data_IF_260424127537
#
_entry.id   IF_260424127537
#
_cell.length_a   1.000
_cell.length_b   1.000
_cell.length_c   1.000
_cell.angle_alpha   90.00
_cell.angle_beta   90.00
_cell.angle_gamma   90.00
#
_symmetry.space_group_name_H-M   'P 1'
#
loop_
_entity.id
_entity.type
_entity.pdbx_description
1 polymer ?
#
# COMPACT_ATOMS: atom_id res chain seq x y z
N UNK A 1 16.63 29.81 -28.86
CA UNK A 1 16.63 30.66 -28.96
C UNK A 1 15.09 31.36 -28.75
N UNK A 2 15.10 32.44 -28.04
CA UNK A 2 13.95 33.42 -28.04
C UNK A 2 13.82 33.82 -28.98
N UNK A 3 12.58 33.42 -30.13
CA UNK A 3 12.49 34.88 -31.00
C UNK A 3 12.03 36.14 -30.36
N UNK A 4 12.38 36.89 -30.70
CA UNK A 4 12.42 38.39 -30.22
C UNK A 4 10.65 38.81 -30.29
N UNK A 5 10.19 39.62 -29.53
CA UNK A 5 8.67 39.53 -29.43
C UNK A 5 7.95 40.22 -30.78
N UNK A 6 8.67 40.77 -31.60
CA UNK A 6 8.65 41.47 -32.79
C UNK A 6 8.30 40.30 -34.26
N UNK A 7 8.86 39.42 -33.96
CA UNK A 7 9.07 38.00 -34.69
C UNK A 7 8.09 37.26 -34.50
N UNK A 8 7.53 37.02 -33.58
CA UNK A 8 6.32 36.40 -32.93
C UNK A 8 4.81 36.57 -34.16
N UNK A 9 4.41 35.37 -34.41
CA UNK A 9 3.02 35.22 -35.19
C UNK A 9 1.57 35.59 -34.22
N UNK A 10 0.80 35.94 -34.88
CA UNK A 10 -0.14 37.33 -33.80
C UNK A 10 -0.99 35.99 -33.15
N UNK A 11 -0.74 34.65 -33.54
CA UNK A 11 -1.11 33.23 -32.47
C UNK A 11 -0.19 33.28 -31.20
N UNK A 12 0.98 33.42 -31.79
CA UNK A 12 2.30 32.75 -30.50
C UNK A 12 2.07 34.46 -30.28
N UNK A 13 1.63 35.35 -30.41
CA UNK A 13 1.65 36.78 -29.76
C UNK A 13 0.54 37.19 -28.34
N UNK A 14 -0.77 36.35 -29.08
CA UNK A 14 -1.65 35.85 -28.10
C UNK A 14 -1.61 34.97 -27.19
N UNK A 15 -1.15 33.98 -27.66
CA UNK A 15 -0.09 33.22 -26.38
C UNK A 15 0.42 33.55 -25.12
N UNK A 16 1.14 34.16 -26.05
CA UNK A 16 2.55 35.25 -25.34
C UNK A 16 1.77 36.21 -24.32
N UNK A 17 0.20 36.94 -24.13
CA UNK A 17 -0.01 37.88 -23.91
C UNK A 17 -0.97 37.01 -22.58
N UNK A 18 -1.39 35.79 -22.57
CA UNK A 18 -2.53 35.12 -22.00
C UNK A 18 -1.26 34.85 -20.87
N UNK A 19 -0.04 34.12 -21.56
CA UNK A 19 1.14 33.69 -20.33
C UNK A 19 1.99 34.66 -19.20
N UNK A 20 1.83 35.72 -20.02
CA UNK A 20 2.70 36.82 -19.23
C UNK A 20 2.19 37.86 -18.70
N UNK A 21 0.73 38.15 -19.15
CA UNK A 21 -0.04 39.02 -19.01
C UNK A 21 0.39 40.60 -18.84
N UNK A 22 1.43 40.83 -19.99
CA UNK A 22 2.22 42.10 -20.42
C UNK A 22 1.66 42.59 -21.85
N UNK A 23 1.35 44.01 -21.75
CA UNK A 23 0.74 44.34 -22.87
C UNK A 23 1.58 45.37 -24.00
N UNK A 24 3.04 45.38 -23.63
CA UNK A 24 3.71 46.67 -23.50
C UNK A 24 4.71 46.00 -25.02
N UNK A 25 4.83 46.63 -25.74
CA UNK A 25 5.61 46.10 -26.78
C UNK A 25 5.16 45.03 -28.02
N UNK A 26 3.83 44.21 -27.82
CA UNK A 26 3.42 43.19 -28.60
C UNK A 26 2.12 43.63 -29.62
N UNK A 27 1.77 45.19 -29.18
CA UNK A 27 0.72 45.67 -30.63
C UNK A 27 1.32 46.50 -31.49
N UNK A 28 1.20 46.41 -33.19
CA UNK A 28 1.63 47.78 -34.05
C UNK A 28 0.74 48.38 -33.94
N UNK A 29 1.39 49.82 -34.38
CA UNK A 29 0.18 50.57 -34.25
C UNK A 29 -0.71 50.95 -35.75
N UNK A 30 -0.70 50.14 -36.62
CA UNK A 30 -1.28 50.37 -38.21
C UNK A 30 -1.78 49.26 -38.57
N UNK A 31 -3.16 49.19 -38.75
CA UNK A 31 -4.33 47.98 -38.75
C UNK A 31 -4.51 47.52 -37.80
N UNK A 32 -5.94 47.27 -37.81
CA UNK A 32 -6.54 46.68 -36.24
C UNK A 32 -6.18 44.92 -36.17
N UNK A 33 -4.96 44.25 -35.81
CA UNK A 33 -4.86 43.29 -35.26
C UNK A 33 -5.51 42.46 -34.97
N UNK A 34 -6.05 40.90 -35.14
CA UNK A 34 -6.67 39.95 -34.52
C UNK A 34 -6.31 40.03 -32.75
N UNK A 35 -5.07 40.30 -32.36
CA UNK A 35 -4.28 40.99 -30.80
C UNK A 35 -5.47 42.36 -30.03
N UNK A 36 -5.21 43.24 -31.09
CA UNK A 36 -5.57 44.16 -30.93
C UNK A 36 -7.53 44.63 -30.92
N UNK A 37 -8.31 43.24 -31.00
CA UNK A 37 -9.31 43.13 -30.94
C UNK A 37 -9.82 42.50 -29.90
N UNK A 38 -9.03 41.41 -29.40
CA UNK A 38 -8.96 40.29 -28.34
C UNK A 38 -8.71 41.69 -27.02
N UNK A 39 -7.88 42.42 -27.18
CA UNK A 39 -7.49 43.22 -25.82
C UNK A 39 -8.62 44.66 -25.63
N UNK A 40 -9.01 44.95 -27.02
CA UNK A 40 -10.11 45.72 -26.57
C UNK A 40 -11.30 44.97 -26.36
N UNK A 41 -11.90 43.42 -26.55
CA UNK A 41 -12.98 42.84 -25.67
C UNK A 41 -12.58 42.71 -24.13
N UNK A 42 -11.23 42.38 -24.05
CA UNK A 42 -11.00 42.05 -22.78
C UNK A 42 -10.95 43.11 -22.14
N UNK A 43 -10.74 44.44 -22.18
CA UNK A 43 -10.88 46.04 -21.75
C UNK A 43 -12.46 46.31 -21.14
N UNK A 44 -12.61 45.93 -22.58
CA UNK A 44 -14.49 46.34 -22.33
C UNK A 44 -15.44 44.88 -21.27
N UNK A 45 -14.30 43.57 -21.34
CA UNK A 45 -14.87 42.79 -20.55
C UNK A 45 -14.52 43.06 -18.58
N UNK A 46 -12.78 43.51 -18.89
CA UNK A 46 -12.63 44.17 -17.21
C UNK A 46 -13.22 45.29 -16.90
N UNK A 47 -13.32 46.43 -17.51
CA UNK A 47 -14.12 47.34 -17.39
C UNK A 47 -15.76 47.46 -16.69
N UNK A 48 -16.44 45.90 -17.41
CA UNK A 48 -17.87 45.59 -16.89
C UNK A 48 -17.85 45.19 -15.62
N UNK A 49 -17.50 46.23 -14.72
CA UNK A 49 -17.35 45.45 -12.98
C UNK A 49 -17.94 44.50 -12.53
N UNK A 50 -19.54 44.85 -12.63
CA UNK A 50 -20.42 43.44 -12.66
C UNK A 50 -19.89 41.87 -12.88
N UNK A 51 -19.45 42.14 -14.28
CA UNK A 51 -19.47 40.98 -15.27
C UNK A 51 -17.92 40.51 -15.06
N UNK A 52 -17.12 41.08 -14.45
CA UNK A 52 -15.46 41.07 -13.90
C UNK A 52 -15.65 40.04 -12.37
N UNK A 53 -16.42 40.75 -11.65
CA UNK A 53 -16.45 40.60 -10.31
C UNK A 53 -17.15 39.05 -10.38
N UNK A 54 -18.00 38.89 -11.32
CA UNK A 54 -18.94 37.49 -10.84
C UNK A 54 -17.75 36.58 -11.19
N UNK A 55 -16.66 36.52 -12.55
CA UNK A 55 -15.92 35.52 -13.20
C UNK A 55 -14.81 35.21 -12.15
N UNK A 56 -14.48 36.28 -11.36
CA UNK A 56 -13.62 36.14 -10.66
C UNK A 56 -14.07 35.67 -9.42
N UNK A 57 -15.42 35.56 -9.00
CA UNK A 57 -16.20 34.54 -7.75
C UNK A 57 -15.82 33.48 -8.53
N UNK A 58 -16.45 33.03 -9.58
CA UNK A 58 -16.80 31.88 -10.03
C UNK A 58 -15.40 31.12 -10.12
N UNK A 59 -14.44 31.85 -10.35
CA UNK A 59 -12.78 31.06 -10.75
C UNK A 59 -12.45 30.96 -9.77
N UNK A 60 -12.29 31.59 -8.47
CA UNK A 60 -12.15 31.64 -7.17
C UNK A 60 -12.83 29.91 -6.64
N UNK A 61 -14.23 29.93 -6.42
CA UNK A 61 -14.94 29.07 -5.97
C UNK A 61 -14.28 27.98 -6.91
N UNK A 62 -14.08 27.55 -7.98
CA UNK A 62 -13.63 26.42 -8.76
C UNK A 62 -12.58 25.74 -8.23
N UNK A 63 -11.62 27.03 -8.01
CA UNK A 63 -10.37 26.95 -7.66
C UNK A 63 -10.29 25.96 -5.88
N UNK A 64 -11.13 26.78 -5.01
CA UNK A 64 -11.40 26.17 -3.90
C UNK A 64 -12.12 25.20 -3.72
N UNK A 65 -13.11 24.73 -5.16
CA UNK A 65 -13.87 23.37 -5.02
C UNK A 65 -12.81 21.91 -4.99
N UNK A 66 -11.51 22.56 -6.25
CA UNK A 66 -10.59 21.51 -6.40
C UNK A 66 -9.92 21.79 -5.56
N UNK A 67 -9.51 22.42 -4.75
CA UNK A 67 -7.97 22.32 -3.65
C UNK A 67 -8.98 20.95 -2.45
N UNK A 68 -10.06 21.49 -2.34
CA UNK A 68 -10.94 20.80 -0.82
C UNK A 68 -11.28 19.00 -1.80
N UNK A 69 -11.34 18.87 -2.31
CA UNK A 69 -11.37 17.95 -3.37
C UNK A 69 -10.00 16.75 -3.14
N UNK A 70 -8.88 17.71 -3.75
CA UNK A 70 -7.58 17.19 -3.52
C UNK A 70 -7.02 16.82 -1.97
N UNK A 71 -7.75 17.73 -0.96
CA UNK A 71 -7.28 17.76 0.24
C UNK A 71 -7.96 16.56 0.64
N UNK A 72 -9.18 16.48 0.51
CA UNK A 72 -10.38 15.08 1.31
C UNK A 72 -9.52 13.56 0.30
N UNK A 73 -9.07 13.79 -0.36
CA UNK A 73 -8.59 12.59 -1.43
C UNK A 73 -6.63 11.98 -0.51
N UNK A 74 -6.19 13.24 -0.58
CA UNK A 74 -5.33 12.66 0.91
C UNK A 74 -5.43 12.31 1.63
N UNK A 75 -6.74 13.06 2.46
CA UNK A 75 -6.67 12.34 3.93
C UNK A 75 -6.95 11.32 3.67
N UNK A 76 -8.23 10.92 2.76
CA UNK A 76 -8.90 9.35 2.75
C UNK A 76 -8.01 8.11 2.35
N UNK A 77 -6.60 8.53 2.02
CA UNK A 77 -5.91 8.17 1.26
C UNK A 77 -4.36 7.70 2.46
N UNK A 78 -4.10 8.59 3.36
CA UNK A 78 -3.53 8.76 4.35
C UNK A 78 -4.22 7.73 5.27
N UNK A 79 -5.36 7.97 5.59
CA UNK A 79 -6.03 7.07 6.80
C UNK A 79 -6.30 5.38 6.40
N UNK A 80 -6.62 5.33 4.70
CA UNK A 80 -6.51 3.89 4.34
C UNK A 80 -5.42 3.03 4.49
N UNK A 81 -4.15 4.18 4.23
CA UNK A 81 -2.73 3.18 4.29
C UNK A 81 -2.52 2.92 5.83
N UNK A 82 -2.77 3.91 6.74
CA UNK A 82 -2.60 3.81 8.25
C UNK A 82 -3.56 2.52 8.96
N UNK A 83 -4.56 2.47 8.57
CA UNK A 83 -5.58 1.38 8.58
C UNK A 83 -5.06 -0.03 8.33
N UNK A 84 -4.72 -0.08 7.00
CA UNK A 84 -4.45 -1.70 5.98
C UNK A 84 -2.93 -1.73 6.97
N UNK A 85 -1.53 -0.85 7.29
CA UNK A 85 -0.55 -1.28 8.18
C UNK A 85 -0.82 -1.69 9.26
N UNK A 86 -1.75 -1.23 10.13
CA UNK A 86 -1.85 -1.97 11.11
C UNK A 86 -2.92 -3.11 11.61
N UNK A 87 -3.72 -2.94 10.73
CA UNK A 87 -4.47 -4.49 10.41
C UNK A 87 -3.60 -5.37 10.09
N UNK A 88 -3.06 -5.36 9.25
CA UNK A 88 -1.41 -6.31 8.60
C UNK A 88 -0.93 -6.92 9.41
N UNK A 89 0.05 -5.80 10.23
CA UNK A 89 0.30 -6.01 10.95
C UNK A 89 -0.02 -7.06 12.48
N UNK A 90 -0.91 -6.86 12.47
CA UNK A 90 -1.80 -7.35 14.00
C UNK A 90 -2.15 -8.50 13.49
N UNK A 91 -2.83 -8.63 12.33
CA UNK A 91 -3.31 -10.34 12.04
C UNK A 91 -1.64 -11.25 11.60
N UNK A 92 -0.62 -10.42 11.02
CA UNK A 92 0.80 -11.09 11.05
C UNK A 92 1.30 -11.50 12.28
N UNK A 93 1.14 -10.69 13.29
CA UNK A 93 2.13 -11.00 14.54
C UNK A 93 1.17 -12.05 15.45
N UNK A 94 -0.22 -11.89 15.41
CA UNK A 94 -1.15 -12.79 15.87
C UNK A 94 -0.96 -14.68 15.24
N UNK A 95 -0.96 -14.48 13.89
CA UNK A 95 -0.94 -15.69 12.98
C UNK A 95 0.76 -16.00 13.48
N UNK A 96 1.43 -15.54 13.02
CA UNK A 96 2.59 -16.27 13.40
C UNK A 96 3.07 -16.32 14.71
N UNK A 97 2.42 -15.59 15.65
CA UNK A 97 2.46 -16.57 17.29
C UNK A 97 1.72 -17.67 17.27
N UNK A 98 0.38 -17.60 16.60
CA UNK A 98 -0.54 -18.92 17.15
C UNK A 98 0.68 -20.24 16.30
N UNK A 99 1.38 -19.87 15.18
CA UNK A 99 1.69 -20.89 14.21
C UNK A 99 3.18 -21.35 15.00
N UNK A 100 3.63 -20.25 15.75
CA UNK A 100 5.12 -20.63 16.59
C UNK A 100 4.97 -21.30 17.57
N UNK A 101 3.96 -21.07 18.56
CA UNK A 101 3.09 -21.78 19.67
C UNK A 101 2.97 -23.22 19.56
N UNK A 102 2.08 -22.82 18.46
CA UNK A 102 1.70 -24.43 18.33
C UNK A 102 3.12 -25.85 17.63
N UNK A 103 3.95 -25.13 16.83
CA UNK A 103 5.43 -25.41 16.30
C UNK A 103 6.09 -25.79 17.75
N UNK A 104 6.02 -24.87 18.83
CA UNK A 104 7.07 -25.25 19.75
C UNK A 104 6.47 -26.40 20.58
N UNK A 105 5.34 -26.49 20.84
CA UNK A 105 4.37 -27.31 21.99
C UNK A 105 5.07 -28.61 20.87
N UNK A 106 4.24 -28.79 20.02
CA UNK A 106 4.64 -30.06 19.20
C UNK A 106 6.20 -30.41 18.74
N UNK A 107 7.24 -29.92 19.02
CA UNK A 107 8.53 -29.66 18.75
C UNK A 107 8.90 -30.26 20.32
N UNK A 108 8.38 -29.74 21.76
CA UNK A 108 8.25 -30.26 22.46
C UNK A 108 7.78 -31.12 23.44
N UNK A 109 6.45 -31.82 22.90
CA UNK A 109 6.07 -33.32 23.08
C UNK A 109 6.84 -34.25 22.46
N UNK A 110 7.44 -33.96 21.68
CA UNK A 110 8.70 -35.21 20.87
C UNK A 110 9.74 -35.02 21.34
N UNK A 111 10.42 -34.29 22.01
CA UNK A 111 11.76 -34.28 23.06
C UNK A 111 11.00 -35.17 24.41
N UNK A 112 10.00 -34.84 24.64
CA UNK A 112 9.78 -35.71 25.76
C UNK A 112 9.47 -37.18 25.81
N UNK A 113 8.82 -37.33 24.52
CA UNK A 113 9.13 -38.87 24.05
C UNK A 113 10.24 -39.29 23.85
N UNK A 114 11.49 -38.68 22.81
CA UNK A 114 12.64 -39.56 22.93
C UNK A 114 13.32 -39.58 24.46
N UNK A 115 13.07 -38.35 25.57
CA UNK A 115 14.14 -38.76 26.79
C UNK A 115 13.01 -40.06 27.64
N UNK A 116 11.58 -39.87 27.42
CA UNK A 116 11.09 -41.03 27.88
C UNK A 116 11.73 -42.85 27.79
N UNK A 117 11.67 -43.00 26.05
CA UNK A 117 11.99 -44.21 25.66
C UNK A 117 13.35 -44.35 25.66
N UNK A 118 14.63 -43.09 25.80
CA UNK A 118 16.09 -43.15 26.03
C UNK A 118 15.93 -43.59 27.71
N UNK A 119 15.11 -42.95 28.86
CA UNK A 119 14.67 -43.30 29.94
C UNK A 119 14.43 -45.02 30.09
N UNK A 120 13.45 -45.52 29.63
CA UNK A 120 12.92 -46.95 29.51
C UNK A 120 13.54 -47.61 29.13
N UNK A 121 13.87 -48.06 27.77
CA UNK A 121 14.66 -48.58 26.94
C UNK A 121 16.02 -48.61 26.83
N UNK A 122 16.74 -47.56 26.84
CA UNK A 122 18.61 -47.15 26.80
C UNK A 122 18.18 -47.13 24.78
N UNK A 123 17.41 -47.21 24.66
CA UNK A 123 17.89 -46.73 23.32
C UNK A 123 17.61 -45.18 22.25
N UNK A 124 18.21 -44.51 21.80
CA UNK A 124 17.96 -43.56 21.18
C UNK A 124 17.35 -43.58 19.71
N UNK A 125 16.40 -42.34 19.97
CA UNK A 125 14.85 -42.72 18.73
C UNK A 125 15.08 -41.27 17.99
N UNK A 126 15.48 -40.40 18.46
CA UNK A 126 15.14 -39.09 17.67
C UNK A 126 14.74 -39.03 16.06
N UNK A 127 15.57 -40.05 15.51
CA UNK A 127 15.18 -40.13 13.85
C UNK A 127 13.81 -40.54 13.63
N UNK A 128 13.59 -41.42 14.51
CA UNK A 128 12.19 -42.43 14.57
C UNK A 128 11.19 -41.45 15.02
N UNK A 129 11.20 -40.93 16.00
CA UNK A 129 10.09 -39.55 16.57
C UNK A 129 9.78 -38.48 15.51
N UNK A 130 11.04 -38.41 14.91
CA UNK A 130 10.54 -37.08 14.34
C UNK A 130 9.86 -37.30 12.85
N UNK A 131 10.02 -38.79 12.30
CA UNK A 131 8.85 -38.92 11.23
C UNK A 131 7.76 -39.58 11.65
N UNK A 132 7.10 -40.01 13.16
CA UNK A 132 5.57 -40.09 13.33
C UNK A 132 4.68 -39.19 13.25
N UNK A 133 3.80 -39.30 12.92
CA UNK A 133 2.36 -39.01 12.88
C UNK A 133 2.25 -38.24 14.13
N UNK A 134 1.17 -37.51 14.30
CA UNK A 134 0.32 -37.18 15.68
C UNK A 134 -0.67 -38.19 16.24
N UNK A 135 -0.73 -39.00 15.69
CA UNK A 135 -1.71 -40.40 16.10
C UNK A 135 -0.62 -40.82 16.79
N UNK A 136 0.12 -41.94 15.81
CA UNK A 136 1.31 -42.74 16.28
C UNK A 136 2.19 -41.95 17.91
N UNK A 137 2.28 -40.85 17.90
CA UNK A 137 2.96 -40.05 19.18
C UNK A 137 1.77 -40.40 19.79
N UNK A 138 0.48 -40.35 20.30
CA UNK A 138 -0.50 -40.16 21.25
C UNK A 138 -0.37 -41.76 21.72
N UNK A 139 -0.09 -42.92 20.49
CA UNK A 139 -0.07 -44.21 21.30
C UNK A 139 1.53 -44.47 21.71
N UNK A 140 1.97 -43.73 21.56
CA UNK A 140 3.68 -43.92 22.71
C UNK A 140 3.41 -43.94 24.12
N UNK A 141 2.40 -42.78 24.68
CA UNK A 141 1.98 -42.93 25.80
C UNK A 141 0.96 -44.10 26.57
N UNK A 142 0.64 -44.80 25.44
CA UNK A 142 -0.44 -45.59 25.54
C UNK A 142 0.75 -47.05 26.05
N UNK A 143 1.53 -47.35 25.05
CA UNK A 143 1.99 -48.77 24.65
C UNK A 143 3.51 -48.64 25.36
N UNK A 144 4.12 -46.93 25.64
CA UNK A 144 5.33 -47.52 26.48
C UNK A 144 5.27 -48.11 28.14
N UNK A 145 4.55 -48.14 28.30
CA UNK A 145 4.03 -49.39 29.76
C UNK A 145 3.72 -50.49 29.46
N UNK A 146 2.99 -50.57 28.68
CA UNK A 146 2.14 -52.02 27.96
C UNK A 146 3.56 -53.47 27.42
N UNK A 147 4.80 -52.73 26.83
CA UNK A 147 5.49 -53.36 26.39
C UNK A 147 6.90 -53.42 26.99
N UNK A 148 7.56 -54.18 27.26
CA UNK A 148 8.81 -54.93 27.56
C UNK A 148 10.58 -54.20 26.60
N UNK A 149 9.70 -54.25 25.31
CA UNK A 149 11.11 -54.74 24.63
C UNK A 149 11.14 -53.62 23.54
N UNK A 150 12.10 -52.90 23.04
CA UNK A 150 12.01 -52.16 22.54
C UNK A 150 11.28 -51.91 20.79
N UNK A 151 11.90 -52.72 20.33
CA UNK A 151 11.86 -53.45 18.73
C UNK A 151 9.87 -53.61 18.48
N UNK A 152 9.30 -54.25 19.57
CA UNK A 152 7.95 -55.03 19.81
C UNK A 152 6.98 -53.56 19.49
N UNK A 153 7.61 -52.71 20.67
CA UNK A 153 6.75 -51.13 21.17
C UNK A 153 7.23 -50.65 19.69
N UNK A 154 8.25 -50.65 19.14
CA UNK A 154 8.39 -49.79 17.49
C UNK A 154 7.49 -50.35 16.52
N UNK A 155 7.30 -51.67 16.14
CA UNK A 155 6.41 -52.70 15.19
C UNK A 155 5.43 -51.96 15.53
N UNK A 156 4.63 -52.00 16.84
CA UNK A 156 3.34 -51.92 16.91
C UNK A 156 2.92 -50.37 16.65
N UNK A 157 3.92 -49.01 16.78
CA UNK A 157 3.19 -48.15 16.48
C UNK A 157 3.66 -47.52 15.22
N UNK A 158 4.65 -48.48 14.45
CA UNK A 158 5.18 -48.17 13.04
C UNK A 158 3.45 -48.59 12.02
N UNK A 159 3.18 -49.97 12.65
CA UNK A 159 1.72 -50.56 12.34
C UNK A 159 0.12 -50.20 12.36
N UNK A 160 0.58 -49.16 13.38
CA UNK A 160 -0.76 -48.43 13.76
C UNK A 160 -1.20 -47.05 12.50
N UNK A 161 -0.71 -47.22 11.62
CA UNK A 161 -1.55 -46.26 10.58
C UNK A 161 -2.87 -45.91 10.76
#
# INVERSE_FOLDING_TARGET
KEKEVKELSDLERLCYLFIKNEYTGIIKEKEEDIIGMVIKMYDKFRNNEPMWSIANQLALARIRTESFKDEYHSKGLEEGIEIGIKQGEKQGIEKGKKEGLEQGIAIGKKEIFIEMIKGRYHQECSRWIEGLSEKQLKLINKYIFEEDEFEVFKERIDNSN
#
